data_IF_963466636652
#
_entry.id   IF_963466636652
#
_cell.length_a   1.000
_cell.length_b   1.000
_cell.length_c   1.000
_cell.angle_alpha   90.00
_cell.angle_beta   90.00
_cell.angle_gamma   90.00
#
_symmetry.space_group_name_H-M   'P 1'
#
loop_
_entity.id
_entity.type
_entity.pdbx_description
1 polymer ?
#
# COMPACT_ATOMS: atom_id res chain seq x y z
N UNK A 1 -23.81 24.02 22.44
CA UNK A 1 -22.78 23.08 21.61
C UNK A 1 -23.30 22.65 20.39
N UNK A 2 -22.65 23.15 19.50
CA UNK A 2 -22.88 23.01 18.07
C UNK A 2 -21.93 21.83 17.93
N UNK A 3 -22.56 20.43 17.48
CA UNK A 3 -22.46 19.17 16.78
C UNK A 3 -21.70 19.29 15.51
N UNK A 4 -20.46 19.90 15.35
CA UNK A 4 -19.95 19.65 13.83
C UNK A 4 -19.65 18.60 13.48
N UNK A 5 -20.24 18.11 12.62
CA UNK A 5 -20.18 16.60 11.72
C UNK A 5 -19.08 16.72 10.90
N UNK A 6 -18.51 15.34 10.94
CA UNK A 6 -17.81 14.70 10.16
C UNK A 6 -18.11 15.51 8.68
N UNK A 7 -19.40 15.87 8.17
CA UNK A 7 -19.73 16.72 6.96
C UNK A 7 -18.90 17.71 7.06
N UNK A 8 -18.34 18.83 7.88
CA UNK A 8 -18.04 20.04 7.56
C UNK A 8 -16.42 20.03 7.89
N UNK A 9 -15.82 19.05 7.71
CA UNK A 9 -14.15 19.02 7.58
C UNK A 9 -14.06 18.79 6.56
N UNK A 10 -14.66 17.91 5.20
CA UNK A 10 -14.74 17.72 4.23
C UNK A 10 -15.00 18.85 3.70
N UNK A 11 -15.70 19.44 3.70
CA UNK A 11 -15.86 21.07 3.03
C UNK A 11 -14.62 21.87 3.27
N UNK A 12 -13.71 21.71 4.32
CA UNK A 12 -13.04 22.88 4.66
C UNK A 12 -11.57 22.51 3.66
N UNK A 13 -11.61 21.22 3.59
CA UNK A 13 -10.35 20.37 2.21
C UNK A 13 -10.68 20.86 1.10
N UNK A 14 -11.41 20.67 0.89
CA UNK A 14 -11.98 21.28 -0.98
C UNK A 14 -11.99 22.23 -1.06
N UNK A 15 -11.79 23.55 -0.35
CA UNK A 15 -11.67 24.95 -0.56
C UNK A 15 -10.08 24.81 -0.98
N UNK A 16 -9.22 24.03 -0.50
CA UNK A 16 -7.53 24.43 -1.13
C UNK A 16 -7.61 24.04 -2.53
N UNK A 17 -8.32 22.63 -3.24
CA UNK A 17 -8.01 22.11 -4.64
C UNK A 17 -8.94 22.63 -5.52
N UNK A 18 -9.66 23.34 -5.82
CA UNK A 18 -10.65 23.92 -6.75
C UNK A 18 -10.01 24.94 -7.99
N UNK A 19 -8.86 24.36 -8.95
CA UNK A 19 -9.05 24.80 -9.99
C UNK A 19 -9.78 23.63 -10.60
N UNK A 20 -10.60 23.85 -11.45
CA UNK A 20 -11.41 22.82 -12.35
C UNK A 20 -10.58 22.81 -13.69
N UNK A 21 -10.30 21.29 -13.87
CA UNK A 21 -10.86 21.32 -15.63
C UNK A 21 -11.40 20.11 -15.75
N UNK A 22 -12.88 19.89 -16.18
CA UNK A 22 -13.23 19.47 -16.95
C UNK A 22 -12.58 18.66 -18.32
N UNK A 23 -13.20 17.05 -18.32
CA UNK A 23 -12.73 16.20 -19.31
C UNK A 23 -12.07 15.17 -19.10
N UNK A 24 -12.90 13.75 -19.88
CA UNK A 24 -13.21 12.30 -20.44
C UNK A 24 -12.63 12.02 -19.69
N UNK A 25 -13.99 10.48 -19.48
CA UNK A 25 -13.32 9.05 -19.30
C UNK A 25 -12.50 8.79 -19.76
N UNK A 26 -11.48 7.77 -19.31
CA UNK A 26 -10.45 6.76 -19.81
C UNK A 26 -9.22 7.10 -19.14
N UNK A 27 -8.60 5.97 -18.21
CA UNK A 27 -7.61 5.60 -17.76
C UNK A 27 -6.54 7.14 -17.86
N UNK A 28 -6.58 7.96 -17.13
CA UNK A 28 -5.25 9.05 -17.22
C UNK A 28 -4.39 8.75 -16.38
N UNK A 29 -3.46 7.35 -17.29
CA UNK A 29 -1.60 8.11 -16.49
C UNK A 29 -1.35 9.44 -16.55
N UNK A 30 -1.02 9.69 -15.40
CA UNK A 30 -0.84 10.85 -14.65
C UNK A 30 0.16 11.22 -15.65
N UNK A 31 -0.32 12.53 -15.94
CA UNK A 31 0.98 12.88 -17.00
C UNK A 31 2.06 13.59 -15.39
N UNK A 32 3.43 13.47 -16.14
CA UNK A 32 4.16 13.71 -15.43
C UNK A 32 3.91 14.57 -14.29
N UNK A 33 4.63 14.53 -13.22
CA UNK A 33 3.88 15.74 -12.23
C UNK A 33 5.60 16.39 -11.92
N UNK A 34 5.53 17.75 -12.09
CA UNK A 34 6.48 18.71 -12.46
C UNK A 34 7.43 18.19 -11.41
N UNK A 35 8.89 18.20 -12.20
CA UNK A 35 9.76 18.45 -10.84
C UNK A 35 9.31 19.11 -9.59
N UNK A 36 9.25 20.44 -9.47
CA UNK A 36 8.63 21.32 -9.02
C UNK A 36 7.26 20.96 -7.37
N UNK A 37 6.39 19.89 -8.25
CA UNK A 37 5.69 19.39 -7.24
C UNK A 37 6.26 18.13 -6.32
N UNK A 38 6.86 17.53 -7.11
CA UNK A 38 7.49 16.24 -6.09
C UNK A 38 8.63 17.17 -5.57
N UNK A 39 8.97 17.93 -5.86
CA UNK A 39 10.40 18.69 -4.62
C UNK A 39 9.48 19.71 -3.53
N UNK A 40 8.63 19.65 -4.04
CA UNK A 40 7.26 20.50 -2.65
C UNK A 40 6.72 19.10 -2.04
N UNK A 41 6.66 18.27 -2.36
CA UNK A 41 6.19 16.85 -1.66
C UNK A 41 7.35 16.94 -0.64
N UNK A 42 8.35 16.32 -1.53
CA UNK A 42 10.00 15.75 -1.01
C UNK A 42 10.09 16.93 0.46
N UNK A 43 9.89 18.06 0.57
CA UNK A 43 10.09 19.10 0.99
C UNK A 43 9.02 18.67 2.34
N UNK A 44 7.98 18.80 1.96
CA UNK A 44 6.92 18.63 3.10
C UNK A 44 6.86 16.96 3.91
N UNK A 45 7.52 16.55 3.24
CA UNK A 45 7.86 14.58 4.13
C UNK A 45 9.35 15.31 4.68
N UNK A 46 10.01 15.24 4.45
CA UNK A 46 11.16 15.29 5.11
C UNK A 46 11.38 16.74 6.49
N UNK A 47 10.21 17.59 6.07
CA UNK A 47 9.46 18.60 7.73
C UNK A 47 9.42 17.44 8.78
N UNK A 48 9.05 16.48 8.33
CA UNK A 48 8.01 15.01 9.59
C UNK A 48 9.38 14.46 10.41
N UNK A 49 9.50 14.51 11.34
CA UNK A 49 10.12 13.39 11.80
C UNK A 49 9.61 12.30 12.82
N UNK A 50 10.50 11.50 12.60
CA UNK A 50 9.96 10.36 13.00
C UNK A 50 9.02 10.09 14.36
N UNK A 51 9.34 11.08 15.27
CA UNK A 51 8.62 11.61 16.36
C UNK A 51 7.50 11.74 16.06
N UNK A 52 7.03 13.15 15.41
CA UNK A 52 6.23 13.82 14.81
C UNK A 52 5.13 12.59 13.98
N UNK A 53 5.74 11.70 13.55
CA UNK A 53 4.60 10.89 12.51
C UNK A 53 4.00 9.67 13.81
N UNK A 54 4.76 9.48 14.70
CA UNK A 54 4.61 8.67 15.69
C UNK A 54 3.07 9.24 16.49
N UNK A 55 3.35 10.30 16.35
CA UNK A 55 2.44 11.01 17.36
C UNK A 55 1.02 11.15 16.51
N UNK A 56 1.17 11.60 15.32
CA UNK A 56 -0.20 11.62 14.51
C UNK A 56 -0.50 10.04 14.61
N UNK A 57 0.46 9.29 14.30
CA UNK A 57 -0.26 7.66 13.96
C UNK A 57 -0.77 7.08 15.34
N UNK A 58 -0.34 7.43 16.51
CA UNK A 58 -0.58 6.63 18.09
C UNK A 58 -1.76 5.70 18.34
N UNK A 59 -1.73 5.06 18.53
CA UNK A 59 -2.85 4.02 18.57
C UNK A 59 -3.51 4.17 20.05
N UNK A 60 -3.86 5.22 20.32
CA UNK A 60 -4.51 5.76 21.60
C UNK A 60 -4.85 7.00 21.62
N UNK A 61 -4.40 8.00 20.87
CA UNK A 61 -4.76 8.90 21.10
C UNK A 61 -6.08 9.34 19.76
N UNK A 62 -7.07 9.29 19.38
CA UNK A 62 -7.92 9.52 18.76
C UNK A 62 -7.50 11.28 18.83
N UNK A 63 -6.81 11.35 17.83
CA UNK A 63 -6.89 13.18 17.48
C UNK A 63 -8.23 13.52 17.28
N UNK A 64 -8.74 14.00 18.42
CA UNK A 64 -9.59 15.01 18.11
C UNK A 64 -9.41 16.13 16.73
N UNK A 65 -10.89 16.38 15.89
CA UNK A 65 -10.71 17.05 15.37
C UNK A 65 -9.90 18.33 15.15
N UNK A 66 -9.74 19.09 16.25
CA UNK A 66 -8.55 20.02 16.43
C UNK A 66 -7.08 19.48 16.35
N UNK A 67 -7.12 18.28 17.05
CA UNK A 67 -5.46 18.15 17.37
C UNK A 67 -5.02 17.56 16.15
N UNK A 68 -5.71 16.92 15.06
CA UNK A 68 -5.72 16.58 13.42
C UNK A 68 -5.78 18.02 12.79
N UNK A 69 -6.43 18.64 13.31
CA UNK A 69 -6.07 20.03 12.29
C UNK A 69 -4.74 20.56 12.44
N UNK A 70 -4.25 20.73 14.10
CA UNK A 70 -3.38 21.31 14.32
C UNK A 70 -2.05 20.70 13.63
N UNK A 71 -1.95 18.93 13.36
CA UNK A 71 -0.82 18.61 13.16
C UNK A 71 -1.07 18.58 11.45
N UNK A 72 -2.04 19.02 11.05
CA UNK A 72 -1.98 18.91 8.93
C UNK A 72 -1.50 20.09 8.78
N UNK A 73 -1.87 21.38 10.11
CA UNK A 73 -1.51 22.84 9.97
C UNK A 73 0.07 22.71 9.96
N UNK A 74 0.69 22.12 10.28
CA UNK A 74 2.54 21.79 10.72
C UNK A 74 2.70 21.17 10.05
N UNK A 75 2.42 20.07 9.36
CA UNK A 75 2.68 18.76 8.63
C UNK A 75 1.52 18.99 7.23
N UNK A 76 1.86 19.76 6.03
CA UNK A 76 1.32 19.16 4.97
C UNK A 76 0.97 18.18 4.55
N UNK A 77 2.48 17.19 4.82
CA UNK A 77 2.81 15.44 4.56
C UNK A 77 1.02 15.21 5.18
N UNK A 78 0.86 14.96 6.11
CA UNK A 78 -0.21 14.47 6.38
C UNK A 78 -1.46 14.83 6.07
N UNK A 79 -1.66 16.23 5.40
CA UNK A 79 -2.30 16.50 5.15
C UNK A 79 -2.70 15.72 3.35
N UNK A 80 -1.93 15.61 3.27
CA UNK A 80 -1.88 15.35 1.57
C UNK A 80 -2.41 13.17 1.96
N UNK A 81 -1.55 12.65 3.18
CA UNK A 81 -2.12 11.48 3.41
C UNK A 81 -3.22 11.10 3.85
N UNK A 82 -4.14 11.84 4.37
CA UNK A 82 -5.43 12.25 4.77
C UNK A 82 -5.99 12.27 3.41
N UNK A 83 -5.93 13.24 2.22
CA UNK A 83 -6.56 13.27 1.45
C UNK A 83 -6.83 11.89 0.17
N UNK A 84 -5.42 11.45 0.43
CA UNK A 84 -5.03 10.15 0.08
C UNK A 84 -5.76 9.07 0.27
N UNK A 85 -5.92 8.88 1.45
CA UNK A 85 -6.90 7.78 2.12
C UNK A 85 -8.27 7.90 1.94
N UNK A 86 -9.46 9.77 2.03
CA UNK A 86 -10.80 9.66 1.45
C UNK A 86 -10.84 9.22 -0.22
N UNK A 87 -10.02 9.85 -0.53
CA UNK A 87 -9.94 9.64 -2.20
C UNK A 87 -9.84 8.22 -2.59
N UNK A 88 -9.14 7.01 -1.61
CA UNK A 88 -9.50 5.81 -2.48
C UNK A 88 -10.35 5.19 -1.41
N UNK A 89 -11.09 5.38 0.10
CA UNK A 89 -11.86 5.37 0.33
C UNK A 89 -13.00 5.41 -0.02
N UNK A 90 -13.72 6.27 -0.74
CA UNK A 90 -14.73 6.75 -1.52
C UNK A 90 -14.57 6.11 -3.40
N UNK A 91 -13.56 6.20 -3.44
CA UNK A 91 -13.16 5.56 -5.55
C UNK A 91 -13.28 3.72 -5.08
N UNK A 92 -13.16 3.16 -3.93
CA UNK A 92 -12.91 1.65 -3.53
C UNK A 92 -15.08 1.69 -3.07
N UNK A 93 -15.10 2.45 -2.69
CA UNK A 93 -16.82 2.15 -2.52
C UNK A 93 -17.66 2.37 -3.67
N UNK A 94 -17.40 3.71 -4.48
CA UNK A 94 -18.48 3.72 -5.72
C UNK A 94 -17.96 3.15 -6.83
N UNK A 95 -16.53 2.87 -6.85
CA UNK A 95 -16.68 2.33 -8.42
C UNK A 95 -16.70 0.55 -8.55
N UNK A 96 -17.70 0.49 -9.52
CA UNK A 96 -18.06 -1.09 -9.71
C UNK A 96 -17.26 -1.41 -11.06
N UNK A 97 -16.52 -2.83 -10.62
CA UNK A 97 -15.79 -3.65 -11.20
C UNK A 97 -17.03 -4.34 -12.12
N UNK A 98 -16.65 -5.04 -13.10
CA UNK A 98 -17.78 -5.76 -14.04
C UNK A 98 -16.84 -6.79 -15.29
N UNK A 99 -16.07 -6.43 -14.61
CA UNK A 99 -14.86 -7.38 -15.84
C UNK A 99 -13.30 -7.69 -14.64
N UNK A 100 -13.45 -8.84 -14.60
CA UNK A 100 -12.75 -9.86 -13.40
C UNK A 100 -11.10 -9.69 -14.20
N UNK A 101 -11.26 -9.69 -15.59
CA UNK A 101 -9.84 -9.55 -15.99
C UNK A 101 -9.47 -7.85 -16.02
N UNK A 102 -9.67 -6.94 -15.32
CA UNK A 102 -10.17 -4.95 -15.18
C UNK A 102 -10.36 -4.87 -13.63
N UNK A 103 -9.62 -5.70 -12.45
CA UNK A 103 -9.52 -5.33 -11.00
C UNK A 103 -9.06 -3.47 -10.97
N UNK A 104 -9.76 -2.92 -9.87
CA UNK A 104 -9.46 -1.62 -9.38
C UNK A 104 -8.92 -1.76 -8.14
N UNK A 105 -7.15 -1.05 -8.55
CA UNK A 105 -6.10 -1.13 -7.51
C UNK A 105 -6.02 0.10 -7.24
N UNK A 106 -5.59 0.70 -5.98
CA UNK A 106 -5.29 2.01 -5.68
C UNK A 106 -3.91 1.38 -4.58
N UNK A 107 -3.25 2.53 -4.55
CA UNK A 107 -1.96 2.93 -3.98
C UNK A 107 -2.26 4.25 -2.91
N UNK A 108 -2.06 3.24 -1.73
CA UNK A 108 -2.19 4.20 -0.50
C UNK A 108 -1.07 4.92 0.44
N UNK A 109 -0.28 4.58 0.69
CA UNK A 109 0.86 4.71 1.52
C UNK A 109 1.96 3.11 1.50
N UNK A 110 2.61 3.76 1.62
CA UNK A 110 4.40 3.28 1.85
C UNK A 110 4.23 1.50 0.95
N UNK A 111 3.45 0.33 1.51
CA UNK A 111 3.55 -0.58 0.51
C UNK A 111 1.83 -1.08 0.64
N UNK A 112 0.96 -0.17 0.99
CA UNK A 112 -0.60 -0.53 1.09
C UNK A 112 -1.16 -0.46 -0.30
N UNK A 113 -2.04 -1.45 -0.83
CA UNK A 113 -2.71 -0.90 -1.47
C UNK A 113 -4.33 -1.71 -0.85
N UNK A 114 -4.93 -1.22 -1.87
CA UNK A 114 -6.52 -1.49 -1.85
C UNK A 114 -7.47 -1.91 -3.41
N UNK A 115 -7.46 -3.19 -3.12
CA UNK A 115 -7.90 -3.94 -4.74
C UNK A 115 -9.80 -4.43 -4.22
N UNK A 116 -10.17 -4.05 -5.70
CA UNK A 116 -11.42 -4.42 -6.16
C UNK A 116 -11.94 -5.40 -7.00
N UNK A 117 -12.46 -6.56 -7.09
CA UNK A 117 -13.08 -7.08 -8.13
C UNK A 117 -14.52 -7.22 -8.49
N UNK A 118 -15.08 -7.74 -9.07
CA UNK A 118 -16.27 -8.11 -8.97
C UNK A 118 -17.45 -8.40 -7.96
N UNK A 119 -16.54 -9.64 -7.14
CA UNK A 119 -16.70 -9.82 -6.15
C UNK A 119 -16.12 -9.76 -4.93
N UNK A 120 -15.08 -9.20 -4.92
CA UNK A 120 -14.47 -9.05 -3.91
C UNK A 120 -13.39 -7.99 -3.33
N UNK A 121 -13.30 -7.64 -2.40
CA UNK A 121 -12.41 -6.17 -2.11
C UNK A 121 -11.47 -6.63 -0.81
N UNK A 122 -10.40 -6.30 -1.01
CA UNK A 122 -9.22 -6.56 -0.29
C UNK A 122 -8.27 -5.80 -0.09
N UNK A 123 -7.53 -5.75 0.75
CA UNK A 123 -6.24 -4.82 1.34
C UNK A 123 -5.20 -5.67 1.01
N UNK A 124 -3.72 -4.99 0.92
CA UNK A 124 -2.10 -5.45 0.87
C UNK A 124 -1.51 -4.26 1.82
N UNK A 125 -1.12 -4.91 3.15
CA UNK A 125 -0.21 -3.90 3.54
C UNK A 125 -0.55 -2.49 3.97
N UNK A 126 -2.11 -2.42 4.39
CA UNK A 126 -3.12 -0.96 4.58
C UNK A 126 -2.24 -0.91 6.06
N UNK A 127 -1.44 0.43 5.64
CA UNK A 127 -0.98 1.29 6.81
C UNK A 127 -1.58 2.90 6.57
N UNK A 128 -2.28 3.13 7.57
CA UNK A 128 -2.85 4.40 8.08
C UNK A 128 -3.94 4.45 9.04
N UNK A 129 -3.57 5.55 9.98
CA UNK A 129 -4.31 5.36 11.15
C UNK A 129 -5.61 5.53 11.31
N UNK A 130 -6.32 5.25 10.33
CA UNK A 130 -7.80 5.27 9.85
C UNK A 130 -8.15 4.01 9.26
N UNK A 131 -7.54 3.12 9.02
CA UNK A 131 -6.89 1.51 8.18
C UNK A 131 -8.55 0.84 8.45
N UNK A 132 -8.68 0.47 9.77
CA UNK A 132 -9.89 0.11 10.31
C UNK A 132 -11.16 0.73 10.09
N UNK A 133 -11.30 1.93 9.09
CA UNK A 133 -12.53 2.10 8.52
C UNK A 133 -12.66 1.18 7.68
N UNK A 134 -11.64 1.14 6.72
CA UNK A 134 -11.63 -0.35 5.67
C UNK A 134 -12.48 -1.68 5.76
N UNK A 135 -12.03 -1.81 7.35
CA UNK A 135 -12.68 -3.05 7.57
C UNK A 135 -14.22 -3.71 7.31
N UNK A 136 -14.90 -3.16 7.21
CA UNK A 136 -16.46 -2.95 7.39
C UNK A 136 -16.49 -3.33 5.39
N UNK A 137 -15.92 -2.89 4.80
CA UNK A 137 -15.78 -3.10 3.27
C UNK A 137 -14.92 -3.92 2.61
N UNK A 138 -14.06 -4.49 3.24
CA UNK A 138 -12.81 -5.60 3.34
C UNK A 138 -13.67 -6.93 3.19
N UNK A 139 -13.72 -7.89 1.85
CA UNK A 139 -13.40 -9.41 2.34
C UNK A 139 -12.71 -10.06 3.58
N UNK A 140 -11.03 -9.78 2.92
CA UNK A 140 -9.40 -10.29 3.61
C UNK A 140 -8.88 -9.00 3.42
N UNK A 141 -8.10 -9.35 4.01
CA UNK A 141 -6.44 -8.80 3.75
C UNK A 141 -4.88 -9.54 4.18
N UNK A 142 -4.08 -8.90 3.47
CA UNK A 142 -3.25 -9.78 3.33
C UNK A 142 -1.77 -8.85 4.08
N UNK A 143 -1.35 -9.08 4.65
CA UNK A 143 0.07 -8.54 5.42
C UNK A 143 1.34 -9.58 5.05
N UNK A 144 2.40 -8.55 4.64
CA UNK A 144 3.39 -9.48 4.50
C UNK A 144 4.42 -9.90 5.48
N UNK A 145 4.76 -8.88 6.36
CA UNK A 145 5.38 -9.28 7.67
C UNK A 145 4.56 -8.33 8.66
N UNK A 146 5.25 -8.64 9.99
CA UNK A 146 4.88 -7.83 11.39
C UNK A 146 5.45 -6.80 11.42
N UNK A 147 6.66 -5.55 10.49
CA UNK A 147 6.62 -4.34 10.99
C UNK A 147 5.74 -3.69 10.92
N UNK A 148 5.79 -2.92 12.02
CA UNK A 148 4.63 -1.86 12.26
C UNK A 148 4.08 -0.69 11.31
N UNK A 149 5.15 -1.03 10.06
CA UNK A 149 4.54 0.59 8.97
C UNK A 149 3.77 -0.70 7.84
N UNK A 150 3.71 -1.74 8.11
CA UNK A 150 2.78 -2.53 6.96
C UNK A 150 1.18 -2.70 7.28
N UNK A 151 0.95 -2.56 8.84
CA UNK A 151 -0.43 -2.66 9.07
C UNK A 151 -0.19 -1.56 10.61
N UNK A 152 -1.68 -1.48 10.82
CA UNK A 152 -2.17 -0.66 12.34
C UNK A 152 -2.46 -1.98 13.20
N UNK A 153 -2.22 -2.23 14.32
CA UNK A 153 -3.23 -3.26 15.29
C UNK A 153 -4.75 -2.89 15.33
N UNK A 154 -4.88 -1.47 15.13
CA UNK A 154 -6.56 -1.28 15.22
C UNK A 154 -7.30 -2.01 13.90
N UNK A 155 -6.49 -1.71 12.86
CA UNK A 155 -6.75 -2.09 11.36
C UNK A 155 -7.33 -4.20 11.44
N UNK A 156 -6.24 -4.58 12.34
CA UNK A 156 -5.93 -5.86 12.57
C UNK A 156 -7.57 -5.82 13.52
N UNK A 157 -7.52 -5.57 14.36
CA UNK A 157 -8.33 -6.00 15.38
C UNK A 157 -9.30 -5.81 14.91
N UNK A 158 -9.85 -4.77 13.91
CA UNK A 158 -11.18 -4.07 13.32
C UNK A 158 -12.09 -5.61 12.51
N UNK A 159 -10.47 -5.92 11.84
CA UNK A 159 -10.71 -7.10 10.91
C UNK A 159 -10.95 -8.60 11.27
N UNK A 160 -10.54 -8.54 12.54
CA UNK A 160 -10.86 -9.82 13.38
C UNK A 160 -11.93 -10.02 14.32
N UNK A 161 -13.07 -8.68 14.19
CA UNK A 161 -14.02 -8.79 14.57
C UNK A 161 -15.29 -9.00 14.07
N UNK A 162 -14.81 -8.85 12.90
CA UNK A 162 -15.62 -9.23 12.10
C UNK A 162 -16.04 -11.02 11.48
N UNK A 163 -16.78 -11.66 12.14
CA UNK A 163 -16.75 -12.54 11.82
C UNK A 163 -16.63 -13.33 10.09
N UNK A 164 -15.70 -14.02 9.52
CA UNK A 164 -15.88 -14.27 8.84
C UNK A 164 -14.43 -13.65 8.16
N UNK A 165 -13.85 -12.94 8.14
CA UNK A 165 -12.63 -11.96 7.36
C UNK A 165 -11.34 -12.77 7.95
N UNK A 166 -10.16 -13.00 6.48
CA UNK A 166 -9.38 -13.63 7.11
C UNK A 166 -8.44 -12.70 7.10
N UNK A 167 -7.17 -12.48 7.94
CA UNK A 167 -6.06 -12.20 7.37
C UNK A 167 -4.68 -12.86 7.33
N UNK A 168 -4.29 -13.00 6.03
CA UNK A 168 -3.66 -13.74 5.79
C UNK A 168 -1.94 -13.16 6.17
N UNK A 169 -1.24 -13.95 7.02
CA UNK A 169 0.11 -13.24 7.14
C UNK A 169 0.69 -14.53 7.84
N UNK A 170 1.90 -14.39 8.06
CA UNK A 170 2.79 -15.74 8.89
C UNK A 170 3.16 -15.12 10.64
N UNK A 171 2.80 -14.21 11.15
CA UNK A 171 2.91 -14.12 12.10
C UNK A 171 1.94 -13.76 13.31
N UNK A 172 0.71 -14.27 12.85
CA UNK A 172 -0.19 -14.13 14.03
C UNK A 172 -0.99 -15.56 14.07
N UNK A 173 -1.18 -15.58 15.36
CA UNK A 173 -1.93 -17.23 15.99
C UNK A 173 -3.44 -17.00 15.99
N UNK A 174 -4.03 -15.62 16.60
CA UNK A 174 -5.74 -15.84 16.72
C UNK A 174 -6.01 -14.47 16.11
N UNK A 175 -6.18 -14.20 14.74
CA UNK A 175 -6.95 -12.77 14.14
C UNK A 175 -6.97 -13.20 12.97
N UNK A 176 -7.76 -14.29 13.08
CA UNK A 176 -9.18 -14.88 11.81
C UNK A 176 -7.92 -15.82 10.52
N UNK A 177 -6.81 -16.05 11.29
CA UNK A 177 -5.64 -16.57 9.67
C UNK A 177 -6.04 -18.10 10.93
N UNK A 178 -7.55 -18.58 10.44
CA UNK A 178 -7.31 -20.11 10.67
C UNK A 178 -6.29 -21.21 10.37
N UNK A 179 -6.05 -21.16 8.84
CA UNK A 179 -5.29 -21.62 7.83
C UNK A 179 -3.60 -21.66 8.18
N UNK A 180 -3.53 -20.10 8.36
CA UNK A 180 -1.79 -19.76 8.08
C UNK A 180 -1.24 -19.41 9.83
N UNK A 181 -2.07 -19.34 10.83
CA UNK A 181 -1.10 -19.08 11.95
C UNK A 181 -0.62 -19.99 12.56
N UNK A 182 0.50 -20.14 12.49
CA UNK A 182 2.10 -20.93 13.15
C UNK A 182 2.42 -20.64 14.18
N UNK A 183 1.80 -19.39 15.16
CA UNK A 183 2.75 -18.72 16.33
C UNK A 183 3.87 -18.50 16.23
N UNK A 184 4.39 -17.74 15.39
CA UNK A 184 5.66 -17.21 14.53
C UNK A 184 6.17 -17.74 13.23
N UNK A 185 7.42 -16.72 12.98
CA UNK A 185 7.82 -17.51 11.47
C UNK A 185 8.13 -18.64 11.37
N UNK A 186 6.90 -19.00 11.00
CA UNK A 186 7.10 -20.27 10.05
C UNK A 186 7.59 -19.96 9.03
N UNK A 187 8.57 -21.04 8.42
CA UNK A 187 9.35 -21.40 7.51
C UNK A 187 8.36 -21.95 6.58
N UNK A 188 6.92 -21.77 6.39
CA UNK A 188 6.22 -22.64 5.88
C UNK A 188 6.33 -22.63 4.57
N UNK A 189 5.83 -23.54 3.75
CA UNK A 189 5.81 -23.44 2.18
C UNK A 189 4.86 -22.93 1.78
N UNK A 190 4.95 -22.36 0.28
CA UNK A 190 3.90 -21.83 -0.19
C UNK A 190 2.46 -22.59 0.09
N UNK A 191 1.41 -21.24 -0.18
CA UNK A 191 -0.10 -21.98 0.19
C UNK A 191 -0.76 -21.36 -0.85
N UNK A 192 -1.65 -21.64 -1.44
CA UNK A 192 -2.98 -21.42 -1.82
C UNK A 192 -4.24 -20.79 -0.82
N UNK A 193 -4.79 -19.50 -1.28
CA UNK A 193 -6.37 -19.62 -0.46
C UNK A 193 -6.86 -19.12 -1.64
N UNK A 194 -8.35 -19.19 -1.94
CA UNK A 194 -9.21 -18.79 -2.62
C UNK A 194 -10.31 -17.88 -2.08
N UNK A 195 -11.12 -16.60 -2.51
CA UNK A 195 -12.12 -15.90 -1.76
C UNK A 195 -12.35 -15.55 -3.44
N UNK A 196 -13.27 -16.42 -4.01
CA UNK A 196 -14.44 -15.90 -4.71
C UNK A 196 -13.34 -15.99 -5.93
N UNK A 197 -13.40 -14.90 -6.58
CA UNK A 197 -12.84 -14.21 -8.18
C UNK A 197 -11.19 -14.25 -7.82
N UNK A 198 -10.98 -14.36 -6.76
CA UNK A 198 -9.39 -13.80 -6.18
C UNK A 198 -8.45 -15.21 -5.63
N UNK A 199 -7.45 -15.60 -5.86
CA UNK A 199 -6.59 -16.99 -6.06
C UNK A 199 -5.21 -15.91 -5.32
N UNK A 200 -5.21 -16.37 -4.30
CA UNK A 200 -3.56 -15.91 -3.48
C UNK A 200 -2.52 -16.99 -3.42
N UNK A 201 -1.28 -17.13 -3.55
CA UNK A 201 -0.48 -17.71 -3.71
C UNK A 201 0.79 -17.08 -2.73
N UNK A 202 1.08 -17.57 -1.64
CA UNK A 202 1.85 -17.02 -0.70
C UNK A 202 3.69 -17.79 -0.81
N UNK A 203 4.46 -16.70 -0.96
CA UNK A 203 5.91 -17.20 -0.71
C UNK A 203 6.03 -16.86 0.50
N UNK A 204 7.66 -17.25 0.46
CA UNK A 204 8.65 -16.35 1.66
C UNK A 204 9.83 -16.30 1.48
N UNK A 205 10.28 -14.91 1.55
CA UNK A 205 11.50 -14.68 1.14
C UNK A 205 12.18 -13.69 2.56
N UNK A 206 13.32 -13.56 2.36
CA UNK A 206 14.47 -12.92 3.08
C UNK A 206 14.19 -11.10 3.35
N UNK A 207 14.07 -10.56 4.30
CA UNK A 207 14.15 -9.09 4.53
C UNK A 207 15.36 -8.66 4.18
N UNK A 208 15.89 -9.48 5.01
CA UNK A 208 17.55 -8.23 5.11
C UNK A 208 18.39 -10.16 5.35
N UNK A 209 19.94 -9.68 5.37
CA UNK A 209 20.44 -10.80 5.78
C UNK A 209 21.00 -11.56 7.06
N UNK A 210 19.87 -10.93 7.83
CA UNK A 210 19.56 -11.58 9.24
C UNK A 210 18.07 -12.41 9.31
N UNK A 211 16.95 -11.30 8.97
CA UNK A 211 15.52 -11.92 9.06
C UNK A 211 15.44 -13.04 7.57
N UNK A 212 16.12 -14.03 7.72
CA UNK A 212 15.64 -15.11 6.97
C UNK A 212 14.35 -15.83 6.50
N UNK A 213 13.57 -15.97 5.01
CA UNK A 213 12.45 -16.10 5.44
C UNK A 213 11.14 -15.34 5.69
N UNK A 214 11.38 -13.95 6.50
CA UNK A 214 10.53 -13.46 7.65
C UNK A 214 9.47 -12.92 6.49
N UNK A 215 9.69 -12.04 5.19
CA UNK A 215 8.88 -11.58 4.33
C UNK A 215 7.87 -12.59 3.56
N UNK A 216 6.75 -12.30 3.52
CA UNK A 216 5.62 -13.24 2.84
C UNK A 216 5.22 -12.50 1.73
N UNK A 217 5.81 -12.63 0.02
CA UNK A 217 5.27 -11.97 -1.08
C UNK A 217 3.89 -12.96 -1.02
N UNK A 218 3.12 -11.91 -1.90
CA UNK A 218 1.86 -12.89 -2.44
C UNK A 218 1.78 -12.58 -4.11
N UNK A 219 1.44 -13.72 -4.97
CA UNK A 219 1.35 -13.89 -5.75
C UNK A 219 -0.47 -13.96 -6.08
N UNK A 220 -1.43 -12.59 -6.44
CA UNK A 220 -2.26 -12.71 -6.63
C UNK A 220 -2.78 -12.90 -7.88
N UNK A 221 -3.74 -13.99 -8.22
CA UNK A 221 -4.44 -13.73 -9.48
C UNK A 221 -5.97 -13.58 -9.47
N UNK A 222 -6.13 -12.98 -10.48
CA UNK A 222 -8.07 -12.00 -10.79
C UNK A 222 -8.02 -12.45 -11.95
N UNK A 223 -8.89 -13.10 -12.68
CA UNK A 223 -9.02 -14.17 -13.50
C UNK A 223 -7.59 -13.51 -14.14
N UNK A 224 -7.46 -13.07 -15.34
CA UNK A 224 -6.28 -12.93 -16.66
C UNK A 224 -5.26 -11.90 -16.38
N UNK A 225 -5.83 -11.39 -14.83
CA UNK A 225 -4.89 -10.05 -14.44
C UNK A 225 -4.02 -10.96 -12.83
N UNK A 226 -2.58 -10.64 -12.93
CA UNK A 226 -1.86 -10.98 -11.70
C UNK A 226 -0.97 -9.50 -11.28
N UNK A 227 -1.39 -9.63 -9.60
CA UNK A 227 -0.28 -8.92 -8.95
C UNK A 227 0.57 -9.84 -8.16
N UNK A 228 1.83 -9.63 -8.36
CA UNK A 228 3.16 -9.67 -7.46
C UNK A 228 3.48 -8.70 -6.39
N UNK A 229 2.81 -9.03 -5.09
CA UNK A 229 3.47 -7.99 -3.95
C UNK A 229 4.34 -8.80 -3.10
N UNK A 230 5.84 -7.95 -3.26
CA UNK A 230 6.82 -8.51 -2.54
C UNK A 230 7.09 -8.14 -1.24
N UNK A 231 5.96 -7.47 -1.11
CA UNK A 231 6.90 -6.75 0.65
C UNK A 231 8.18 -6.58 0.38
N UNK A 232 8.91 -6.23 1.80
CA UNK A 232 10.16 -5.76 2.29
C UNK A 232 10.74 -7.05 1.41
N UNK A 233 10.81 -7.87 0.37
CA UNK A 233 11.75 -8.93 -0.01
C UNK A 233 13.37 -7.91 -0.56
N UNK A 234 14.34 -8.74 0.28
CA UNK A 234 15.49 -8.30 -0.14
C UNK A 234 16.09 -9.37 -1.03
N UNK A 235 15.55 -10.54 -1.71
CA UNK A 235 16.30 -11.64 -2.21
C UNK A 235 15.46 -11.95 -3.01
N UNK A 236 15.51 -11.36 -4.90
CA UNK A 236 14.59 -11.43 -6.09
C UNK A 236 15.17 -13.28 -6.18
N UNK A 237 16.22 -14.25 -5.85
CA UNK A 237 16.26 -15.20 -6.14
C UNK A 237 15.14 -16.52 -5.71
N UNK A 238 14.87 -15.88 -4.87
CA UNK A 238 13.49 -16.49 -3.65
C UNK A 238 11.98 -15.86 -4.25
N UNK A 239 12.01 -15.37 -5.00
CA UNK A 239 10.77 -14.63 -5.28
C UNK A 239 9.96 -16.02 -6.55
N UNK A 240 8.86 -16.41 -6.84
CA UNK A 240 8.58 -17.50 -7.37
C UNK A 240 7.16 -16.81 -7.88
N UNK A 241 6.90 -17.22 -9.33
CA UNK A 241 5.71 -16.87 -9.91
C UNK A 241 5.51 -18.00 -10.60
N UNK A 242 4.21 -18.23 -10.51
CA UNK A 242 2.91 -19.27 -12.00
C UNK A 242 2.80 -18.42 -12.65
N UNK A 243 2.43 -17.13 -12.99
CA UNK A 243 1.89 -16.89 -14.12
C UNK A 243 2.51 -15.06 -13.95
N UNK A 244 2.86 -14.43 -15.54
CA UNK A 244 3.63 -13.50 -14.93
C UNK A 244 2.58 -12.34 -14.81
N UNK A 245 2.99 -11.04 -14.02
CA UNK A 245 2.64 -9.93 -12.86
C UNK A 245 2.27 -8.95 -14.24
N UNK A 246 1.62 -8.99 -14.11
CA UNK A 246 0.42 -7.26 -14.55
C UNK A 246 1.35 -6.67 -13.96
N UNK A 247 1.51 -6.40 -12.73
CA UNK A 247 1.85 -5.34 -11.56
C UNK A 247 2.65 -5.71 -10.67
N UNK A 248 3.80 -5.61 -10.52
CA UNK A 248 5.03 -6.16 -9.69
C UNK A 248 5.16 -5.19 -8.57
N UNK A 249 4.39 -4.56 -7.04
CA UNK A 249 4.66 -4.10 -6.34
C UNK A 249 6.19 -4.55 -5.35
N UNK A 250 7.17 -3.32 -5.58
CA UNK A 250 8.41 -3.42 -4.99
C UNK A 250 9.11 -2.82 -4.20
N UNK A 251 9.43 -2.98 -3.04
CA UNK A 251 10.53 -2.18 -2.19
C UNK A 251 11.97 -2.32 -2.80
N UNK A 252 12.02 -0.84 -3.38
CA UNK A 252 12.94 -1.28 -4.53
C UNK A 252 14.80 -1.18 -3.49
N UNK A 253 14.24 -0.75 -2.32
CA UNK A 253 15.69 -0.33 -1.38
C UNK A 253 16.04 -1.35 0.06
N UNK A 254 14.79 -2.24 -0.15
CA UNK A 254 15.23 -2.91 0.84
C UNK A 254 16.69 -4.42 0.75
N UNK A 255 17.43 -3.81 -0.35
CA UNK A 255 18.45 -4.75 -0.36
C UNK A 255 17.94 -5.49 -2.16
N UNK A 256 16.73 -5.41 -2.55
CA UNK A 256 16.34 -5.49 -3.75
C UNK A 256 17.19 -5.40 -4.96
N UNK A 257 17.28 -6.23 -5.52
CA UNK A 257 17.71 -5.81 -7.04
C UNK A 257 16.28 -5.55 -8.10
N UNK A 258 15.22 -4.65 -8.47
CA UNK A 258 14.70 -4.68 -8.94
C UNK A 258 14.47 -5.19 -10.16
N UNK A 259 16.03 -4.64 -10.94
CA UNK A 259 16.33 -4.87 -12.41
C UNK A 259 16.41 -5.92 -12.76
N UNK A 260 17.54 -6.88 -11.51
CA UNK A 260 17.28 -8.22 -11.58
C UNK A 260 16.25 -9.15 -11.43
N UNK A 261 15.50 -8.95 -10.13
CA UNK A 261 14.10 -9.40 -10.12
C UNK A 261 13.38 -9.50 -10.96
N UNK A 262 13.23 -8.42 -11.75
CA UNK A 262 12.08 -8.18 -12.81
C UNK A 262 13.13 -9.14 -14.15
N UNK A 263 14.10 -9.38 -14.61
CA UNK A 263 14.77 -9.98 -15.36
C UNK A 263 15.07 -11.29 -15.71
N UNK A 264 15.40 -11.71 -14.30
CA UNK A 264 15.70 -13.42 -13.61
C UNK A 264 14.43 -14.21 -12.89
N UNK A 265 13.54 -13.12 -12.76
CA UNK A 265 12.72 -13.75 -11.16
C UNK A 265 11.26 -13.57 -12.04
N UNK A 266 10.68 -12.42 -12.32
CA UNK A 266 9.03 -12.30 -12.62
C UNK A 266 8.56 -11.72 -13.86
N UNK A 267 9.35 -11.23 -14.82
CA UNK A 267 9.33 -10.91 -15.87
C UNK A 267 7.94 -9.83 -16.06
N UNK A 268 7.84 -9.05 -15.22
CA UNK A 268 6.42 -8.01 -14.96
C UNK A 268 6.37 -7.39 -16.12
N UNK A 269 4.86 -7.17 -16.59
CA UNK A 269 4.70 -6.02 -17.74
C UNK A 269 4.94 -4.47 -16.67
N UNK A 270 4.62 -4.06 -15.97
CA UNK A 270 4.96 -3.14 -15.04
C UNK A 270 5.34 -3.20 -13.93
N UNK A 271 6.70 -2.77 -13.50
CA UNK A 271 6.89 -2.34 -12.02
C UNK A 271 6.69 -1.23 -11.37
N UNK A 272 5.73 -1.19 -9.80
CA UNK A 272 5.17 -0.26 -9.55
C UNK A 272 6.35 -0.26 -8.17
N UNK A 273 6.89 1.11 -8.00
CA UNK A 273 7.68 1.39 -6.75
C UNK A 273 7.11 1.70 -5.58
N UNK A 274 6.99 0.96 -4.65
CA UNK A 274 6.77 1.39 -3.64
C UNK A 274 7.43 1.47 -2.16
N UNK A 275 7.05 2.01 -1.22
CA UNK A 275 8.10 2.04 -0.14
C UNK A 275 8.95 2.85 0.12
N UNK A 276 8.03 4.31 -0.77
CA UNK A 276 9.00 5.45 -0.86
C UNK A 276 8.21 6.56 0.49
N UNK A 277 9.09 7.43 0.61
CA UNK A 277 8.52 8.51 1.61
C UNK A 277 7.73 7.73 2.65
N UNK A 278 8.58 6.41 3.60
CA UNK A 278 8.39 6.40 4.74
C UNK A 278 8.14 6.87 5.77
N UNK A 279 7.49 7.80 6.63
CA UNK A 279 7.47 9.09 7.53
C UNK A 279 7.92 8.49 8.81
N UNK A 280 7.77 7.30 9.23
CA UNK A 280 8.02 6.39 10.44
C UNK A 280 9.90 6.17 10.82
N UNK A 281 10.52 6.39 9.49
CA UNK A 281 11.81 6.26 9.38
C UNK A 281 12.81 7.53 9.04
N UNK A 282 14.05 7.57 9.65
CA UNK A 282 13.95 9.01 9.28
C UNK A 282 15.10 9.18 8.07
N UNK A 283 14.58 10.43 7.89
CA UNK A 283 15.78 10.91 6.72
C UNK A 283 17.07 10.27 6.41
N UNK A 284 17.22 10.20 5.11
CA UNK A 284 18.75 9.23 4.98
C UNK A 284 18.84 8.10 5.49
N UNK A 285 18.00 6.95 6.17
CA UNK A 285 18.07 6.04 7.04
C UNK A 285 16.89 5.32 6.73
N UNK A 286 16.78 4.38 5.97
CA UNK A 286 15.13 3.88 5.50
C UNK A 286 14.03 4.76 5.02
N UNK A 287 14.35 6.08 5.16
CA UNK A 287 13.48 7.03 4.64
C UNK A 287 13.48 7.72 2.91
N UNK A 288 13.32 6.76 2.32
CA UNK A 288 13.73 7.29 0.78
C UNK A 288 12.88 8.09 0.52
N UNK A 289 13.53 8.45 -0.83
CA UNK A 289 12.87 9.70 -1.58
C UNK A 289 12.42 9.85 -2.76
N UNK A 290 11.69 11.19 -3.51
CA UNK A 290 11.15 10.44 -4.47
C UNK A 290 12.33 10.74 -5.44
N UNK A 291 13.61 11.49 -5.67
CA UNK A 291 14.72 11.33 -6.84
C UNK A 291 15.02 10.10 -6.14
N UNK A 292 15.44 9.00 -5.15
CA UNK A 292 15.62 7.62 -5.25
C UNK A 292 14.39 6.43 -6.14
N UNK A 293 13.14 7.03 -6.03
CA UNK A 293 12.12 6.56 -7.23
C UNK A 293 12.66 6.75 -8.56
N UNK A 294 12.49 8.05 -8.71
CA UNK A 294 13.01 8.49 -10.39
C UNK A 294 14.29 7.87 -10.44
N UNK A 295 15.35 7.14 -9.94
CA UNK A 295 16.39 6.94 -10.35
C UNK A 295 16.24 5.41 -10.62
N UNK A 296 15.58 5.00 -9.83
CA UNK A 296 15.18 3.33 -10.01
C UNK A 296 14.22 3.24 -10.76
N UNK A 297 13.39 4.00 -11.28
CA UNK A 297 12.27 4.00 -12.18
C UNK A 297 13.39 4.20 -13.49
N UNK A 298 13.87 4.84 -13.76
CA UNK A 298 15.30 5.14 -15.20
C UNK A 298 15.96 4.32 -15.38
N UNK A 299 16.21 3.18 -14.42
CA UNK A 299 17.51 1.87 -14.46
C UNK A 299 16.20 0.86 -14.80
N UNK A 300 15.33 0.90 -14.56
CA UNK A 300 14.51 0.28 -15.19
C UNK A 300 14.14 0.61 -16.71
N UNK A 301 13.33 1.20 -16.78
CA UNK A 301 13.29 1.78 -18.16
C UNK A 301 14.20 1.29 -19.18
N UNK A 302 15.20 1.95 -18.86
CA UNK A 302 16.96 1.52 -19.34
C UNK A 302 17.16 0.17 -19.77
N UNK A 303 16.54 -0.71 -19.00
CA UNK A 303 16.37 -2.32 -18.86
C UNK A 303 15.29 -2.59 -19.65
N UNK A 304 14.46 -1.80 -20.21
CA UNK A 304 13.73 -1.97 -21.12
C UNK A 304 12.13 -2.89 -19.83
N UNK A 305 12.34 -2.15 -19.12
CA UNK A 305 10.78 -2.47 -17.95
C UNK A 305 10.07 -1.46 -17.75
N UNK A 306 8.53 -1.23 -18.30
CA UNK A 306 8.13 -0.12 -17.73
C UNK A 306 7.94 -0.19 -16.39
N UNK A 307 8.09 0.86 -15.86
CA UNK A 307 8.02 1.45 -14.26
C UNK A 307 7.26 2.63 -14.33
N UNK A 308 6.72 2.67 -12.58
CA UNK A 308 5.69 3.67 -11.79
C UNK A 308 6.38 3.96 -10.61
N UNK A 309 6.35 4.91 -10.38
CA UNK A 309 6.30 5.14 -8.73
C UNK A 309 5.07 6.13 -8.65
N UNK A 310 4.18 5.62 -8.06
CA UNK A 310 2.90 5.99 -7.50
C UNK A 310 3.02 7.38 -6.67
N UNK A 311 1.95 8.01 -6.78
CA UNK A 311 1.72 9.22 -5.62
C UNK A 311 0.90 8.38 -4.78
N UNK A 312 0.56 8.47 -3.47
CA UNK A 312 -0.23 8.13 -2.54
C UNK A 312 -1.90 8.41 -3.24
N UNK A 313 -2.61 7.74 -2.93
CA UNK A 313 -4.11 8.02 -3.84
C UNK A 313 -4.05 7.48 -5.39
N UNK A 314 -3.55 7.14 -5.61
CA UNK A 314 -3.31 7.03 -7.00
C UNK A 314 -3.84 5.61 -7.48
N UNK A 315 -4.91 5.85 -8.84
CA UNK A 315 -5.11 4.34 -9.47
C UNK A 315 -4.19 3.68 -10.35
N UNK A 316 -3.65 2.23 -10.13
CA UNK A 316 -2.63 1.67 -10.58
C UNK A 316 -3.56 0.92 -11.65
N UNK A 317 -4.46 0.66 -11.37
CA UNK A 317 -5.46 -0.22 -12.79
C UNK A 317 -6.74 0.31 -12.19
#
# INVERSE_FOLDING_TARGET
MIEMTRKNFTQGLAALSATAVSGSLFGQSHEATGDADLDLRQSEIDAVTPRDFIDYYSPGLELGDAALSAAVARFPAFGRLEAAFEKVFREAKETIVADVNHPAVWYLYNMGLVVKTPEKMFSIDIHHRRAEEFAPLLDFALITHNHGDHYTERFKVAMDRKEHKCVVNNFFDNYGVRDWSNGGYTRAKSKTFRFGDVTVITGLCDHNSYLIDYTMPFEIQIGDFTIYHSGDCSNYEKLKVSRQPDLWVVHPRCGMNAVEGAREALHPKKVVLAHLQEMGHSKGRYRWTYRDGLDEKARLEESGFAAVMPLWGDRLA
#
